data_IF_879599456218
#
_entry.id   IF_879599456218
#
_cell.length_a   1.000
_cell.length_b   1.000
_cell.length_c   1.000
_cell.angle_alpha   90.00
_cell.angle_beta   90.00
_cell.angle_gamma   90.00
#
_symmetry.space_group_name_H-M   'P 1'
#
loop_
_entity.id
_entity.type
_entity.pdbx_description
1 polymer ?
#
# COMPACT_ATOMS: atom_id res chain seq x y z
N UNK A 1 3.77 -43.89 106.80
CA UNK A 1 5.26 -43.16 107.11
C UNK A 1 5.72 -43.38 105.38
N UNK A 2 5.66 -42.63 104.70
CA UNK A 2 6.93 -41.45 104.78
C UNK A 2 7.72 -41.83 103.17
N UNK A 3 8.19 -41.40 102.30
CA UNK A 3 7.76 -39.77 101.54
C UNK A 3 7.93 -40.17 100.24
N UNK A 4 7.19 -38.96 99.29
CA UNK A 4 7.29 -38.43 97.79
C UNK A 4 8.64 -37.65 98.25
N UNK A 5 9.11 -37.98 97.09
CA UNK A 5 9.91 -36.29 96.39
C UNK A 5 10.27 -36.49 94.77
N UNK A 6 9.46 -35.69 94.66
CA UNK A 6 9.58 -34.96 92.89
C UNK A 6 10.75 -34.71 92.73
N UNK A 7 10.93 -34.50 90.93
CA UNK A 7 12.18 -33.71 90.75
C UNK A 7 11.70 -33.66 88.97
N UNK A 8 10.96 -32.65 88.47
CA UNK A 8 10.96 -32.05 87.62
C UNK A 8 12.16 -30.89 86.86
N UNK A 9 12.12 -30.67 85.29
CA UNK A 9 13.08 -30.35 84.77
C UNK A 9 13.69 -30.02 83.68
N UNK A 10 13.37 -28.96 82.75
CA UNK A 10 13.17 -27.72 82.79
C UNK A 10 13.18 -27.11 81.53
N UNK A 11 12.08 -25.90 81.32
CA UNK A 11 11.91 -25.34 79.60
C UNK A 11 12.43 -24.34 79.99
N UNK A 12 13.16 -24.15 78.66
CA UNK A 12 14.35 -23.01 78.13
C UNK A 12 15.00 -23.14 76.85
N UNK A 13 14.97 -22.97 76.03
CA UNK A 13 14.76 -21.03 75.78
C UNK A 13 14.56 -20.80 74.10
N UNK A 14 13.05 -19.90 73.55
CA UNK A 14 13.28 -19.31 72.35
C UNK A 14 13.99 -18.20 72.46
N UNK A 15 15.23 -18.80 71.31
CA UNK A 15 15.65 -18.10 71.16
C UNK A 15 15.78 -17.27 69.81
N UNK A 16 14.69 -16.31 70.29
CA UNK A 16 14.44 -15.21 68.87
C UNK A 16 15.39 -14.33 68.81
N UNK A 17 16.57 -14.57 67.48
CA UNK A 17 17.06 -13.64 67.09
C UNK A 17 16.64 -13.11 66.01
N UNK A 18 16.25 -11.73 65.88
CA UNK A 18 15.57 -11.09 64.91
C UNK A 18 16.51 -10.53 64.16
N UNK A 19 16.74 -11.02 62.52
CA UNK A 19 17.49 -10.28 61.66
C UNK A 19 16.81 -10.91 60.33
N UNK A 20 15.87 -10.29 59.51
CA UNK A 20 15.78 -10.49 58.34
C UNK A 20 15.00 -9.57 57.69
N UNK A 21 14.51 -8.65 58.43
CA UNK A 21 13.89 -7.16 57.70
C UNK A 21 14.49 -6.63 56.30
N UNK A 22 15.67 -6.90 56.54
CA UNK A 22 16.52 -5.95 55.68
C UNK A 22 16.43 -6.69 54.40
N UNK A 23 16.83 -7.78 54.00
CA UNK A 23 16.99 -9.35 53.19
C UNK A 23 15.57 -9.07 52.52
N UNK A 24 14.19 -8.94 53.17
CA UNK A 24 13.29 -9.02 52.98
C UNK A 24 12.78 -7.72 51.54
N UNK A 25 13.13 -6.81 52.31
CA UNK A 25 12.35 -5.37 51.50
C UNK A 25 13.58 -5.40 50.15
N UNK A 26 15.04 -5.82 50.02
CA UNK A 26 15.67 -5.93 48.74
C UNK A 26 14.89 -6.77 47.97
N UNK A 27 14.74 -7.53 48.33
CA UNK A 27 14.22 -9.25 47.21
C UNK A 27 13.04 -8.29 47.23
N UNK A 28 11.89 -7.70 47.87
CA UNK A 28 11.04 -7.30 48.00
C UNK A 28 10.34 -6.29 46.71
N UNK A 29 11.71 -5.21 46.41
CA UNK A 29 11.76 -3.82 45.43
C UNK A 29 12.36 -4.90 43.91
N UNK A 30 13.70 -5.82 44.35
CA UNK A 30 13.30 -6.36 42.95
C UNK A 30 12.25 -7.16 42.29
N UNK A 31 11.67 -7.17 43.02
CA UNK A 31 10.41 -8.46 42.40
C UNK A 31 9.08 -7.50 41.58
N UNK A 32 9.03 -5.90 42.56
CA UNK A 32 8.24 -5.43 42.04
C UNK A 32 9.18 -4.67 40.78
N UNK A 33 10.09 -4.19 40.72
CA UNK A 33 10.73 -3.71 39.55
C UNK A 33 10.54 -4.99 38.04
N UNK A 34 10.89 -6.28 38.51
CA UNK A 34 10.74 -7.17 37.51
C UNK A 34 9.12 -7.39 37.16
N UNK A 35 8.24 -6.77 37.76
CA UNK A 35 6.68 -7.28 37.80
C UNK A 35 6.59 -5.85 36.87
N UNK A 36 6.96 -4.68 37.11
CA UNK A 36 6.73 -3.05 36.25
C UNK A 36 6.99 -3.37 35.17
N UNK A 37 8.69 -4.14 34.91
CA UNK A 37 9.35 -4.11 33.49
C UNK A 37 8.21 -5.42 32.88
N UNK A 38 8.22 -6.34 33.40
CA UNK A 38 6.81 -7.20 32.66
C UNK A 38 5.64 -6.68 32.01
N UNK A 39 5.08 -6.26 32.66
CA UNK A 39 3.90 -5.27 32.86
C UNK A 39 4.08 -4.33 31.49
N UNK A 40 5.46 -3.43 31.08
CA UNK A 40 5.73 -2.66 30.69
C UNK A 40 5.81 -3.32 28.95
N UNK A 41 6.51 -4.50 29.41
CA UNK A 41 6.76 -4.81 28.15
C UNK A 41 5.29 -5.83 27.37
N UNK A 42 4.30 -6.16 28.09
CA UNK A 42 3.03 -6.68 27.85
C UNK A 42 2.54 -5.48 27.19
N UNK A 43 2.33 -4.64 27.55
CA UNK A 43 1.48 -3.27 27.60
C UNK A 43 2.15 -2.97 25.72
N UNK A 44 3.23 -3.10 25.49
CA UNK A 44 4.32 -2.77 24.38
C UNK A 44 3.62 -3.71 23.89
N UNK A 45 3.78 -5.08 23.89
CA UNK A 45 3.07 -6.07 23.06
C UNK A 45 1.65 -6.31 22.49
N UNK A 46 1.17 -5.16 23.76
CA UNK A 46 -0.46 -4.95 23.42
C UNK A 46 -0.69 -4.11 22.59
N UNK A 47 -0.04 -2.84 22.53
CA UNK A 47 0.12 -1.59 21.28
C UNK A 47 0.51 -2.32 20.27
N UNK A 48 1.65 -2.88 19.92
CA UNK A 48 1.93 -3.45 18.67
C UNK A 48 1.31 -4.75 18.09
N UNK A 49 0.35 -5.49 18.57
CA UNK A 49 -0.74 -5.97 18.14
C UNK A 49 -1.64 -5.32 17.61
N UNK A 50 -2.23 -4.05 18.41
CA UNK A 50 -3.94 -3.49 18.13
C UNK A 50 -3.36 -2.78 16.87
N UNK A 51 -1.56 -2.36 16.52
CA UNK A 51 -0.79 -2.00 15.39
C UNK A 51 -1.07 -2.87 14.05
N UNK A 52 -0.58 -4.03 14.42
CA UNK A 52 -0.69 -5.02 13.33
C UNK A 52 -1.87 -5.26 12.90
N UNK A 53 -2.85 -5.60 13.95
CA UNK A 53 -4.57 -5.94 13.37
C UNK A 53 -4.81 -4.59 12.56
N UNK A 54 -4.56 -3.09 12.86
CA UNK A 54 -5.58 -2.55 11.97
C UNK A 54 -4.42 -2.57 10.91
N UNK A 55 -3.27 -2.86 10.27
CA UNK A 55 -2.38 -3.04 9.40
C UNK A 55 -3.30 -3.60 8.68
N UNK A 56 -3.17 -5.08 9.37
CA UNK A 56 -4.39 -6.36 8.55
C UNK A 56 -5.16 -5.70 8.25
N UNK A 57 -6.50 -5.43 8.73
CA UNK A 57 -7.23 -5.13 8.23
C UNK A 57 -7.59 -3.72 6.87
N UNK A 58 -6.28 -2.97 7.08
CA UNK A 58 -6.44 -1.65 5.68
C UNK A 58 -5.61 -2.81 4.81
N UNK A 59 -4.99 -3.63 4.74
CA UNK A 59 -4.40 -4.71 3.70
C UNK A 59 -5.26 -5.53 3.20
N UNK A 60 -6.05 -5.91 4.04
CA UNK A 60 -7.62 -6.58 3.43
C UNK A 60 -8.32 -5.98 2.35
N UNK A 61 -8.82 -4.46 3.00
CA UNK A 61 -9.40 -3.21 2.57
C UNK A 61 -8.75 -3.25 0.93
N UNK A 62 -7.53 -2.88 1.13
CA UNK A 62 -7.41 -2.71 -0.66
C UNK A 62 -6.94 -3.75 -0.86
N UNK A 63 -6.74 -5.04 -0.51
CA UNK A 63 -7.20 -6.46 -1.55
C UNK A 63 -8.20 -6.16 -1.93
N UNK A 64 -9.72 -6.14 -1.66
CA UNK A 64 -10.65 -6.21 -1.89
C UNK A 64 -10.83 -5.11 -2.60
N UNK A 65 -10.17 -4.12 -3.25
CA UNK A 65 -10.80 -2.90 -3.54
C UNK A 65 -10.08 -3.30 -5.37
N UNK A 66 -8.67 -3.88 -4.83
CA UNK A 66 -8.25 -4.08 -6.11
C UNK A 66 -8.81 -5.03 -7.25
N UNK A 67 -9.28 -5.82 -6.46
CA UNK A 67 -10.52 -7.20 -6.44
C UNK A 67 -11.43 -6.63 -7.78
N UNK A 68 -12.32 -5.88 -7.02
CA UNK A 68 -13.47 -5.15 -7.44
C UNK A 68 -12.91 -4.16 -9.06
N UNK A 69 -12.01 -3.49 -8.85
CA UNK A 69 -11.65 -2.65 -9.68
C UNK A 69 -10.99 -3.92 -10.72
N UNK A 70 -10.39 -4.64 -10.67
CA UNK A 70 -9.77 -5.46 -11.69
C UNK A 70 -11.06 -6.25 -12.65
N UNK A 71 -12.49 -6.30 -11.48
CA UNK A 71 -13.87 -6.64 -11.97
C UNK A 71 -14.50 -5.57 -13.34
N UNK A 72 -13.44 -4.63 -13.13
CA UNK A 72 -14.20 -3.27 -13.82
C UNK A 72 -13.82 -3.36 -15.49
N UNK A 73 -12.48 -4.17 -15.60
CA UNK A 73 -12.32 -4.34 -16.68
C UNK A 73 -12.77 -5.33 -17.62
N UNK A 74 -12.81 -6.05 -19.09
CA UNK A 74 -13.75 -6.69 -20.00
C UNK A 74 -13.00 -8.05 -19.10
N UNK A 75 -13.71 -9.13 -19.59
CA UNK A 75 -13.35 -10.67 -18.87
C UNK A 75 -12.13 -10.86 -19.74
N UNK A 76 -12.12 -10.76 -21.23
CA UNK A 76 -10.92 -10.90 -22.10
C UNK A 76 -10.08 -10.48 -21.48
N UNK A 77 -9.96 -9.41 -21.36
CA UNK A 77 -8.83 -8.41 -21.07
C UNK A 77 -8.10 -9.27 -19.61
N UNK A 78 -9.19 -9.16 -18.35
CA UNK A 78 -8.79 -10.03 -17.42
C UNK A 78 -7.78 -11.43 -17.37
N UNK A 79 -8.72 -12.18 -18.55
CA UNK A 79 -7.95 -13.39 -19.10
C UNK A 79 -6.58 -13.49 -19.75
N UNK A 80 -6.66 -12.61 -20.04
CA UNK A 80 -4.72 -12.42 -20.91
C UNK A 80 -3.72 -11.93 -20.07
N UNK A 81 -2.64 -12.94 -20.43
CA UNK A 81 -1.73 -13.17 -19.75
C UNK A 81 -1.05 -11.32 -19.90
N UNK A 82 0.02 -11.08 -19.44
CA UNK A 82 0.53 -9.43 -18.88
C UNK A 82 1.54 -9.21 -20.81
N UNK A 83 2.21 -9.99 -20.96
CA UNK A 83 3.59 -10.43 -21.90
C UNK A 83 2.28 -10.26 -23.09
N UNK A 84 1.13 -10.79 -23.09
CA UNK A 84 0.55 -10.73 -24.66
C UNK A 84 -0.30 -9.01 -23.98
N UNK A 85 -0.47 -8.86 -23.26
CA UNK A 85 -0.91 -7.28 -22.96
C UNK A 85 -0.09 -5.87 -23.17
N UNK A 86 1.24 -6.51 -23.17
CA UNK A 86 2.38 -5.68 -23.29
C UNK A 86 2.46 -5.42 -25.14
N UNK A 87 2.26 -6.91 -25.63
CA UNK A 87 2.73 -6.94 -26.47
C UNK A 87 1.16 -6.19 -28.09
N UNK A 88 0.23 -5.76 -27.20
CA UNK A 88 -1.15 -5.45 -27.88
C UNK A 88 -1.23 -4.04 -27.90
N UNK A 89 -0.27 -3.97 -26.67
CA UNK A 89 -0.52 -2.44 -26.12
C UNK A 89 1.09 -1.74 -27.19
N UNK A 90 2.07 -2.25 -27.39
CA UNK A 90 3.27 -1.63 -28.55
C UNK A 90 2.63 -1.57 -29.94
N UNK A 91 1.99 -2.62 -30.03
CA UNK A 91 1.07 -2.86 -31.67
C UNK A 91 0.21 -1.41 -31.53
N UNK A 92 -0.75 -1.05 -30.58
CA UNK A 92 -1.77 0.16 -30.86
C UNK A 92 -1.00 1.16 -30.84
N UNK A 93 0.26 1.60 -30.20
CA UNK A 93 1.07 2.54 -30.30
C UNK A 93 1.85 2.87 -31.61
N UNK A 94 2.45 1.59 -32.11
CA UNK A 94 2.65 1.45 -33.51
C UNK A 94 1.75 2.84 -34.35
N UNK A 95 0.31 1.39 -34.53
CA UNK A 95 -0.42 2.32 -35.17
C UNK A 95 -1.14 3.15 -35.25
N UNK A 96 -0.91 4.13 -34.04
CA UNK A 96 -1.39 5.36 -33.32
C UNK A 96 -0.06 6.50 -34.59
N UNK A 97 0.96 5.72 -33.92
CA UNK A 97 2.07 6.51 -34.58
C UNK A 97 1.40 7.03 -36.27
N UNK A 98 1.80 5.60 -36.96
CA UNK A 98 1.13 5.28 -38.78
C UNK A 98 -0.11 6.27 -38.68
N UNK A 99 -1.14 5.75 -38.19
CA UNK A 99 -2.00 6.74 -38.81
C UNK A 99 -2.28 8.57 -38.47
N UNK A 100 -0.75 9.11 -37.19
CA UNK A 100 -0.82 10.26 -37.31
C UNK A 100 0.04 10.70 -38.56
N UNK A 101 0.96 9.65 -38.62
CA UNK A 101 1.50 10.14 -40.03
C UNK A 101 0.95 9.95 -40.78
N UNK A 102 -0.11 9.48 -41.51
CA UNK A 102 -1.21 9.35 -42.42
C UNK A 102 -1.70 10.34 -42.75
N UNK A 103 -2.17 11.28 -41.54
CA UNK A 103 -3.43 12.00 -41.36
C UNK A 103 -2.44 13.37 -41.97
N UNK A 104 -1.20 13.29 -41.14
CA UNK A 104 -0.09 14.27 -41.55
C UNK A 104 0.16 14.77 -43.44
N UNK A 105 0.24 13.60 -43.50
CA UNK A 105 0.28 13.09 -45.39
C UNK A 105 -1.00 13.96 -45.82
N UNK A 106 -2.32 13.48 -45.50
CA UNK A 106 -3.36 14.04 -45.99
C UNK A 106 -3.44 15.37 -45.74
N UNK A 107 -3.23 15.93 -44.87
CA UNK A 107 -3.06 17.41 -44.50
C UNK A 107 -2.09 18.24 -45.75
N UNK A 108 -0.96 17.57 -45.55
CA UNK A 108 0.08 18.16 -46.49
C UNK A 108 -0.65 18.21 -48.21
N UNK A 109 -1.10 17.45 -48.20
CA UNK A 109 -1.72 17.40 -49.65
C UNK A 109 -2.96 18.29 -49.95
N UNK A 110 -3.56 18.30 -48.85
CA UNK A 110 -4.86 19.47 -48.78
C UNK A 110 -4.62 20.53 -49.07
N UNK A 111 -3.14 21.09 -48.31
CA UNK A 111 -2.31 22.46 -48.49
C UNK A 111 -2.02 22.76 -49.74
N UNK A 112 -1.54 21.30 -50.17
CA UNK A 112 -0.83 21.71 -51.84
C UNK A 112 -2.19 21.57 -52.65
N UNK A 113 -3.33 21.32 -52.86
CA UNK A 113 -4.58 21.53 -53.30
C UNK A 113 -4.70 23.04 -53.54
N UNK A 114 -4.73 23.25 -52.13
CA UNK A 114 -5.66 25.15 -52.10
C UNK A 114 -4.76 25.76 -52.68
N UNK A 115 -3.29 25.57 -52.55
CA UNK A 115 -2.32 26.26 -53.49
C UNK A 115 -2.41 26.24 -55.05
N UNK A 116 -3.16 25.39 -55.49
CA UNK A 116 -3.97 25.51 -56.92
C UNK A 116 -4.32 26.77 -57.29
N UNK A 117 -3.69 27.52 -58.12
CA UNK A 117 -5.09 28.41 -58.78
C UNK A 117 -4.13 28.58 -60.31
N UNK A 118 -5.42 28.53 -60.86
CA UNK A 118 -5.35 28.53 -62.73
C UNK A 118 -5.84 29.85 -63.44
N UNK A 119 -5.22 30.48 -64.17
CA UNK A 119 -5.68 31.50 -65.25
C UNK A 119 -5.89 30.96 -66.47
N UNK A 120 -7.82 31.52 -66.61
CA UNK A 120 -8.28 30.81 -67.50
C UNK A 120 -8.65 32.28 -68.27
N UNK A 121 -8.49 31.90 -69.97
CA UNK A 121 -8.57 32.69 -70.64
C UNK A 121 -9.78 32.65 -71.66
N UNK A 122 -11.16 33.34 -71.70
CA UNK A 122 -12.25 33.49 -72.74
C UNK A 122 -11.73 33.73 -73.97
N UNK A 123 -12.62 33.16 -74.99
CA UNK A 123 -12.15 33.68 -76.59
C UNK A 123 -12.77 35.33 -76.54
N UNK A 124 -13.41 35.35 -75.47
CA UNK A 124 -13.98 37.20 -75.38
C UNK A 124 -12.65 38.29 -74.84
N UNK A 125 -11.54 37.06 -74.54
CA UNK A 125 -10.27 38.13 -73.94
C UNK A 125 -9.87 38.20 -72.45
N UNK A 126 -11.47 37.94 -72.15
CA UNK A 126 -11.89 38.32 -70.39
C UNK A 126 -10.83 36.62 -69.66
N UNK A 127 -10.27 37.25 -68.93
CA UNK A 127 -9.44 36.27 -67.96
C UNK A 127 -10.33 36.11 -66.10
N UNK A 128 -9.88 35.10 -65.94
CA UNK A 128 -10.52 33.90 -64.90
C UNK A 128 -10.13 33.47 -63.79
N UNK A 129 -9.24 33.81 -62.49
CA UNK A 129 -8.76 33.10 -61.61
C UNK A 129 -9.56 31.87 -61.13
N UNK A 130 -9.37 30.57 -61.51
CA UNK A 130 -9.95 28.84 -60.99
C UNK A 130 -9.10 28.88 -59.77
N UNK A 131 -9.81 28.63 -58.65
CA UNK A 131 -9.12 28.28 -57.39
C UNK A 131 -10.08 27.09 -56.87
N UNK A 132 -9.18 26.59 -56.50
CA UNK A 132 -10.05 25.02 -55.31
C UNK A 132 -10.37 25.42 -53.81
N UNK A 133 -11.78 26.04 -53.93
CA UNK A 133 -12.31 26.40 -52.88
C UNK A 133 -12.24 25.18 -51.99
N UNK A 134 -11.98 24.98 -50.38
CA UNK A 134 -11.58 23.92 -49.36
C UNK A 134 -13.73 23.80 -49.31
N UNK A 135 -14.09 22.53 -49.28
CA UNK A 135 -15.07 22.20 -48.73
C UNK A 135 -15.46 22.15 -47.01
N UNK A 136 -15.62 23.37 -46.69
CA UNK A 136 -15.97 23.12 -45.08
C UNK A 136 -16.91 22.33 -44.95
#
# INVERSE_FOLDING_TARGET
MDEEKVAAGARGKLSNRPLTDNVNNEASKELTFSVDSATAKLDEIKRTKAKLAAENSAMKQRIEQMKSQSNEFQEELRAMDVKTLEREQKALLADIVGETEFLKSLQNQIEKLKGISQLAKCACGQEYKIELDACV
#
